data_IF_426348882594
#
_entry.id   IF_426348882594
#
_cell.length_a   1.000
_cell.length_b   1.000
_cell.length_c   1.000
_cell.angle_alpha   90.00
_cell.angle_beta   90.00
_cell.angle_gamma   90.00
#
_symmetry.space_group_name_H-M   'P 1'
#
loop_
_entity.id
_entity.type
_entity.pdbx_description
1 polymer ?
#
# COMPACT_ATOMS: atom_id res chain seq x y z
N UNK A 1 -28.80 -1.19 8.83
CA UNK A 1 -29.40 0.65 8.27
C UNK A 1 -27.84 1.10 9.30
N UNK A 2 -26.66 0.64 9.17
CA UNK A 2 -25.73 1.29 9.51
C UNK A 2 -24.67 1.79 8.77
N UNK A 3 -24.66 0.76 7.69
CA UNK A 3 -23.37 0.72 6.75
C UNK A 3 -23.07 2.31 6.09
N UNK A 4 -24.61 2.65 5.24
CA UNK A 4 -24.64 3.71 4.59
C UNK A 4 -24.19 5.23 5.22
N UNK A 5 -24.86 4.97 6.57
CA UNK A 5 -24.37 6.38 6.99
C UNK A 5 -22.94 6.47 7.63
N UNK A 6 -21.94 5.14 7.92
CA UNK A 6 -20.76 5.04 7.92
C UNK A 6 -19.92 5.57 6.78
N UNK A 7 -20.71 4.98 5.58
CA UNK A 7 -20.10 5.51 3.97
C UNK A 7 -20.14 7.11 3.78
N UNK A 8 -21.31 7.38 4.01
CA UNK A 8 -21.37 9.10 4.14
C UNK A 8 -20.51 9.51 4.89
N UNK A 9 -20.77 9.36 5.98
CA UNK A 9 -19.36 10.21 7.11
C UNK A 9 -18.10 10.05 6.46
N UNK A 10 -17.78 8.54 6.31
CA UNK A 10 -16.36 8.30 5.57
C UNK A 10 -16.14 9.53 4.35
N UNK A 11 -17.22 9.52 3.51
CA UNK A 11 -17.13 9.97 2.34
C UNK A 11 -16.76 11.90 2.52
N UNK A 12 -17.29 11.97 3.77
CA UNK A 12 -17.16 13.75 4.31
C UNK A 12 -16.09 14.03 4.40
N UNK A 13 -15.37 13.32 5.37
CA UNK A 13 -13.89 13.18 6.49
C UNK A 13 -13.27 12.65 5.11
N UNK A 14 -13.13 11.88 3.90
CA UNK A 14 -12.12 11.98 3.14
C UNK A 14 -12.06 13.02 2.19
N UNK A 15 -13.18 13.64 1.76
CA UNK A 15 -13.18 15.10 1.21
C UNK A 15 -12.45 15.99 1.97
N UNK A 16 -12.82 16.27 3.34
CA UNK A 16 -11.84 17.29 4.08
C UNK A 16 -10.58 16.74 4.15
N UNK A 17 -9.96 15.33 3.92
CA UNK A 17 -8.46 15.04 3.80
C UNK A 17 -8.01 15.69 3.07
N UNK A 18 -8.88 15.27 1.60
CA UNK A 18 -8.52 16.12 -0.12
C UNK A 18 -7.85 17.44 0.44
N UNK A 19 -8.49 18.18 0.76
CA UNK A 19 -8.11 19.76 1.02
C UNK A 19 -6.58 19.47 1.86
N UNK A 20 -6.36 18.58 2.68
CA UNK A 20 -5.56 18.65 3.49
C UNK A 20 -4.21 18.60 2.46
N UNK A 21 -4.45 17.21 1.99
CA UNK A 21 -3.49 16.15 1.09
C UNK A 21 -3.01 17.34 -0.27
N UNK A 22 -4.37 18.68 -0.88
CA UNK A 22 -4.14 19.02 -1.54
C UNK A 22 -2.35 20.10 -1.00
N UNK A 23 -3.43 20.85 -0.28
CA UNK A 23 -2.39 22.29 0.38
C UNK A 23 -1.37 21.70 0.83
N UNK A 24 -0.51 20.72 1.05
CA UNK A 24 0.45 19.83 1.88
C UNK A 24 1.98 19.69 1.05
N UNK A 25 3.00 19.46 1.83
CA UNK A 25 4.16 19.46 1.07
C UNK A 25 4.43 17.96 0.56
N UNK A 26 2.97 17.31 0.09
CA UNK A 26 3.44 15.89 -0.57
C UNK A 26 3.92 16.02 -1.61
N UNK A 27 4.35 15.32 -2.56
CA UNK A 27 4.96 15.47 -3.76
C UNK A 27 3.78 14.92 -5.06
N UNK A 28 3.40 15.72 -6.06
CA UNK A 28 2.56 16.02 -6.80
C UNK A 28 1.99 14.78 -7.30
N UNK A 29 2.93 13.76 -7.72
CA UNK A 29 2.53 12.26 -7.76
C UNK A 29 1.11 11.67 -6.60
N UNK A 30 1.35 12.17 -5.55
CA UNK A 30 1.15 11.63 -4.60
C UNK A 30 -0.25 12.36 -4.49
N UNK A 31 -0.63 13.77 -4.31
CA UNK A 31 -1.77 14.42 -4.40
C UNK A 31 -2.41 13.96 -5.68
N UNK A 32 -1.82 14.17 -6.45
CA UNK A 32 -2.74 13.15 -7.84
C UNK A 32 -3.29 11.59 -7.34
N UNK A 33 -2.80 11.09 -7.14
CA UNK A 33 -3.01 9.46 -6.87
C UNK A 33 -4.36 9.11 -5.48
N UNK A 34 -3.84 10.52 -4.43
CA UNK A 34 -4.77 10.57 -3.63
C UNK A 34 -6.01 10.89 -3.84
N UNK A 35 -6.35 12.23 -5.36
CA UNK A 35 -7.61 12.41 -6.02
C UNK A 35 -8.28 11.45 -6.58
N UNK A 36 -7.56 10.31 -7.36
CA UNK A 36 -8.09 9.47 -7.92
C UNK A 36 -8.37 8.63 -7.26
N UNK A 37 -7.75 7.89 -6.29
CA UNK A 37 -8.66 7.23 -5.03
C UNK A 37 -10.18 7.56 -4.89
N UNK A 38 -10.04 8.68 -4.53
CA UNK A 38 -10.83 9.16 -3.89
C UNK A 38 -12.03 9.39 -4.73
N UNK A 39 -11.94 9.60 -5.90
CA UNK A 39 -12.87 9.64 -6.86
C UNK A 39 -12.93 8.31 -7.50
N UNK A 40 -12.54 7.40 -7.25
CA UNK A 40 -12.89 5.87 -8.20
C UNK A 40 -13.58 5.36 -7.80
N UNK A 41 -14.34 4.20 -8.47
CA UNK A 41 -15.35 3.64 -8.32
C UNK A 41 -14.68 1.92 -7.94
N UNK A 42 -15.88 1.12 -7.66
CA UNK A 42 -15.34 -0.11 -6.68
C UNK A 42 -13.98 -0.62 -7.18
N UNK A 43 -14.31 -1.05 -9.00
CA UNK A 43 -13.58 -1.58 -9.60
C UNK A 43 -11.79 -1.43 -9.84
N UNK A 44 -11.62 0.37 -9.76
CA UNK A 44 -10.09 0.30 -9.77
C UNK A 44 -9.79 0.58 -8.67
N UNK A 45 -10.29 0.75 -7.43
CA UNK A 45 -10.26 1.71 -6.12
C UNK A 45 -8.73 0.63 -5.66
N UNK A 46 -8.75 -0.82 -5.39
CA UNK A 46 -7.60 -1.35 -4.97
C UNK A 46 -6.19 -1.31 -6.03
N UNK A 47 -6.42 -1.04 -7.29
CA UNK A 47 -5.31 -1.26 -8.24
C UNK A 47 -4.82 0.59 -8.45
N UNK A 48 -5.92 1.79 -7.77
CA UNK A 48 -5.65 2.73 -7.75
C UNK A 48 -4.54 3.11 -5.93
N UNK A 49 -5.35 2.62 -4.98
CA UNK A 49 -4.69 2.29 -3.48
C UNK A 49 -3.30 1.81 -3.59
N UNK A 50 -2.61 1.18 -4.41
CA UNK A 50 -1.59 0.03 -4.38
C UNK A 50 -0.60 1.27 -4.90
N UNK A 51 -0.65 1.58 -6.03
CA UNK A 51 -0.29 2.52 -6.59
C UNK A 51 -0.03 4.12 -5.77
N UNK A 52 -0.93 3.97 -4.98
CA UNK A 52 -0.62 5.74 -4.02
C UNK A 52 0.02 5.19 -2.95
N UNK A 53 -0.19 3.39 -2.22
CA UNK A 53 0.86 3.53 -1.40
C UNK A 53 1.61 3.57 -2.01
N UNK A 54 2.34 2.78 -3.12
CA UNK A 54 3.55 3.08 -3.30
C UNK A 54 4.67 3.94 -3.77
N UNK A 55 3.64 5.16 -4.20
CA UNK A 55 4.31 6.51 -4.58
C UNK A 55 4.70 6.99 -3.30
N UNK A 56 3.51 7.02 -2.19
CA UNK A 56 3.53 8.04 -0.86
C UNK A 56 4.44 7.08 0.08
N UNK A 57 5.09 6.01 0.05
CA UNK A 57 6.18 5.48 0.65
C UNK A 57 7.01 5.17 0.24
N UNK A 58 7.64 5.54 -1.27
CA UNK A 58 8.42 5.79 -1.92
C UNK A 58 9.34 4.26 -2.28
N UNK A 59 8.42 3.11 -2.20
CA UNK A 59 8.66 1.70 -2.27
C UNK A 59 9.87 1.77 -3.36
N UNK A 60 9.72 2.32 -4.75
CA UNK A 60 10.21 2.46 -5.57
C UNK A 60 11.77 1.80 -5.78
N UNK A 61 12.45 3.15 -4.14
CA UNK A 61 13.34 3.54 -4.26
C UNK A 61 14.32 2.50 -3.25
N UNK A 62 13.57 1.44 -2.81
CA UNK A 62 13.57 0.64 -1.50
C UNK A 62 13.89 -0.61 -1.92
N UNK A 63 13.04 -1.04 -3.24
CA UNK A 63 12.84 -2.33 -3.40
C UNK A 63 13.84 -2.41 -5.17
N UNK A 64 15.00 -2.59 -5.06
CA UNK A 64 15.63 -2.22 -6.06
C UNK A 64 15.87 -3.85 -6.37
N UNK A 65 16.85 -4.17 -7.47
CA UNK A 65 16.54 -5.65 -8.10
C UNK A 65 17.11 -6.73 -7.22
N UNK A 66 16.19 -7.66 -7.21
CA UNK A 66 16.25 -8.83 -6.80
C UNK A 66 17.97 -9.71 -6.41
N UNK A 67 18.40 -9.40 -5.49
CA UNK A 67 19.21 -10.53 -5.03
C UNK A 67 18.33 -11.99 -4.43
N UNK A 68 19.46 -12.44 -4.30
CA UNK A 68 18.42 -14.04 -3.71
C UNK A 68 17.78 -13.57 -2.42
N UNK A 69 16.38 -13.82 -2.49
CA UNK A 69 15.56 -13.80 -0.87
C UNK A 69 15.01 -15.43 -0.90
N UNK A 70 16.31 -15.38 0.23
CA UNK A 70 15.78 -16.88 1.06
C UNK A 70 14.84 -17.15 2.14
N UNK A 71 14.86 -15.79 3.12
CA UNK A 71 13.76 -15.83 3.96
C UNK A 71 12.74 -14.37 3.59
N UNK A 72 11.81 -14.70 3.11
CA UNK A 72 10.50 -13.78 2.49
C UNK A 72 10.12 -12.87 3.50
N UNK A 73 9.92 -13.11 4.79
CA UNK A 73 9.73 -12.72 6.30
C UNK A 73 10.47 -11.41 6.74
N UNK A 74 11.80 -12.23 6.68
CA UNK A 74 12.69 -10.93 6.93
C UNK A 74 12.87 -10.29 5.72
N UNK A 75 12.83 -10.01 4.60
CA UNK A 75 12.78 -9.41 2.96
C UNK A 75 11.71 -8.60 3.66
N UNK A 76 10.78 -8.57 3.91
CA UNK A 76 9.00 -8.02 3.95
C UNK A 76 9.30 -7.27 5.29
N UNK A 77 9.98 -7.81 6.77
CA UNK A 77 10.31 -6.62 7.29
C UNK A 77 11.66 -6.25 7.22
N UNK A 78 12.51 -6.03 6.44
CA UNK A 78 13.62 -5.49 5.93
C UNK A 78 13.01 -4.15 5.36
N UNK A 79 12.44 -3.96 4.31
CA UNK A 79 11.52 -3.09 3.47
C UNK A 79 10.87 -2.10 4.31
N UNK A 80 9.89 -3.04 5.01
CA UNK A 80 9.00 -2.00 5.75
C UNK A 80 9.47 -1.28 6.80
N UNK A 81 10.53 -1.90 7.45
CA UNK A 81 11.66 -0.58 8.42
C UNK A 81 12.20 0.28 7.53
N UNK A 82 12.28 0.50 6.15
CA UNK A 82 13.20 1.45 5.35
C UNK A 82 12.07 2.05 4.71
N UNK A 83 10.57 2.06 4.68
CA UNK A 83 9.31 2.77 4.04
C UNK A 83 9.46 3.96 4.68
N UNK A 84 9.31 4.86 3.75
CA UNK A 84 9.18 6.76 4.43
C UNK A 84 7.76 7.18 3.91
N UNK A 85 7.19 7.80 4.56
CA UNK A 85 7.41 7.79 6.07
C UNK A 85 7.00 5.88 6.83
N UNK A 86 7.47 5.95 8.32
CA UNK A 86 8.04 4.54 8.57
C UNK A 86 6.31 4.09 8.85
N UNK A 87 5.96 2.80 9.39
CA UNK A 87 5.13 2.28 9.27
C UNK A 87 5.26 0.68 10.63
N UNK A 88 6.54 0.99 11.84
CA UNK A 88 6.62 -0.10 12.17
C UNK A 88 5.88 0.60 13.23
N UNK A 89 5.44 1.42 14.20
CA UNK A 89 4.43 1.76 15.13
C UNK A 89 3.03 1.33 14.67
N UNK A 90 2.49 0.95 13.81
CA UNK A 90 1.31 0.27 13.38
C UNK A 90 1.54 -1.35 13.86
N UNK A 91 0.07 -2.17 13.54
CA UNK A 91 0.07 -3.35 14.32
C UNK A 91 0.47 -4.14 13.23
N UNK A 92 1.14 -5.58 13.50
CA UNK A 92 1.52 -6.32 12.28
C UNK A 92 0.83 -6.50 10.65
N UNK A 93 -0.75 -6.63 11.19
CA UNK A 93 -1.52 -6.63 10.34
C UNK A 93 -1.40 -5.56 9.11
N UNK A 94 -1.40 -4.32 9.87
CA UNK A 94 -1.74 -3.23 9.36
C UNK A 94 -0.45 -3.14 8.29
N UNK A 95 1.03 -3.25 8.93
CA UNK A 95 1.91 -3.20 7.96
C UNK A 95 2.00 -4.47 7.06
N UNK A 96 1.75 -5.82 7.67
CA UNK A 96 1.01 -6.90 6.04
C UNK A 96 0.39 -6.26 5.21
N UNK A 97 -0.94 -5.65 5.74
CA UNK A 97 -1.29 -5.08 4.49
C UNK A 97 -0.89 -3.84 3.60
N UNK A 98 -0.17 -3.45 3.94
CA UNK A 98 0.78 -2.11 2.97
C UNK A 98 1.69 -2.41 2.66
N UNK A 99 2.52 -3.62 3.19
CA UNK A 99 3.55 -4.72 2.18
C UNK A 99 2.56 -5.27 0.47
N UNK A 100 1.18 -5.79 1.19
CA UNK A 100 0.78 -6.38 0.18
C UNK A 100 0.49 -5.55 -0.90
N UNK A 101 -0.09 -4.14 -0.51
CA UNK A 101 -0.57 -3.42 -1.97
C UNK A 101 0.82 -2.42 -2.59
N UNK A 102 1.93 -2.45 -1.51
CA UNK A 102 3.50 -2.38 -2.47
C UNK A 102 3.59 -3.58 -3.46
N UNK A 103 3.89 -4.67 -2.83
CA UNK A 103 4.18 -6.30 -3.33
C UNK A 103 3.31 -6.21 -4.81
N UNK A 104 2.13 -6.05 -4.45
CA UNK A 104 0.83 -6.18 -5.71
C UNK A 104 1.60 -5.22 -6.69
N UNK A 105 1.63 -3.96 -6.27
CA UNK A 105 1.86 -2.32 -7.58
C UNK A 105 3.18 -2.60 -7.76
N UNK A 106 4.45 -3.67 -6.91
CA UNK A 106 5.85 -3.94 -7.57
C UNK A 106 5.87 -5.02 -8.74
N UNK A 107 4.66 -6.13 -8.40
CA UNK A 107 4.72 -7.54 -9.80
C UNK A 107 4.04 -6.67 -10.55
N UNK A 108 3.04 -5.76 -10.63
CA UNK A 108 2.37 -5.24 -12.44
C UNK A 108 3.57 -4.39 -12.45
N UNK A 109 4.57 -3.41 -12.02
CA UNK A 109 5.65 -2.57 -12.84
C UNK A 109 6.81 -3.81 -13.12
N UNK A 110 7.23 -4.30 -12.35
CA UNK A 110 8.08 -5.84 -13.01
C UNK A 110 7.63 -7.52 -12.31
N UNK A 111 7.67 -7.96 -13.46
CA UNK A 111 7.00 -9.21 -13.67
C UNK A 111 8.07 -10.27 -12.64
N UNK A 112 9.36 -9.57 -12.14
CA UNK A 112 10.33 -10.38 -11.73
C UNK A 112 9.63 -10.96 -9.91
N UNK A 113 8.96 -9.80 -9.91
CA UNK A 113 8.39 -9.65 -8.26
C UNK A 113 7.50 -10.55 -8.11
N UNK A 114 6.50 -11.35 -9.45
CA UNK A 114 5.26 -12.11 -9.13
C UNK A 114 5.56 -13.27 -8.21
N UNK A 115 6.51 -13.88 -8.34
CA UNK A 115 6.81 -15.54 -7.27
C UNK A 115 7.08 -14.93 -6.14
N UNK A 116 7.52 -13.54 -5.80
CA UNK A 116 7.48 -13.02 -4.48
C UNK A 116 6.23 -12.86 -4.05
N UNK A 117 5.28 -11.94 -5.02
CA UNK A 117 3.64 -11.52 -4.23
C UNK A 117 3.28 -13.16 -4.55
N UNK A 118 3.03 -14.17 -4.91
CA UNK A 118 2.68 -15.22 -4.76
C UNK A 118 3.00 -15.87 -3.23
N UNK A 119 4.30 -16.28 -3.30
CA UNK A 119 4.85 -16.45 -1.88
C UNK A 119 4.27 -15.44 -0.34
N UNK A 120 4.14 -14.50 -0.88
CA UNK A 120 4.01 -13.20 0.15
C UNK A 120 2.35 -13.58 0.55
N UNK A 121 1.44 -14.04 -0.78
CA UNK A 121 0.06 -14.56 -0.60
C UNK A 121 -0.43 -15.75 -0.08
N UNK A 122 0.06 -16.52 -0.13
CA UNK A 122 0.16 -18.29 0.20
C UNK A 122 0.45 -17.52 1.81
N UNK A 123 1.67 -17.32 1.98
CA UNK A 123 2.14 -17.35 3.35
C UNK A 123 0.76 -16.27 4.41
N UNK A 124 0.43 -15.18 3.60
CA UNK A 124 -0.71 -14.74 4.25
C UNK A 124 -1.64 -15.03 4.49
N UNK A 125 -2.44 -16.16 3.08
CA UNK A 125 -3.25 -16.28 3.22
C UNK A 125 -3.78 -17.59 4.56
N UNK A 126 -2.62 -18.46 4.61
CA UNK A 126 -2.62 -19.66 5.06
C UNK A 126 -1.88 -19.61 6.81
N UNK A 127 -1.49 -18.54 7.21
CA UNK A 127 -1.15 -18.57 8.37
C UNK A 127 -1.86 -16.65 8.84
N UNK A 128 -2.03 -16.00 8.62
CA UNK A 128 -3.28 -14.91 8.95
C UNK A 128 -1.90 -13.95 8.82
N UNK A 129 -0.69 -13.65 8.48
CA UNK A 129 -0.18 -12.80 8.57
C UNK A 129 1.53 -13.13 7.73
N UNK A 130 2.22 -12.10 7.54
CA UNK A 130 3.62 -12.62 7.17
C UNK A 130 4.73 -11.95 8.20
N UNK A 131 4.15 -11.46 8.86
CA UNK A 131 5.52 -10.16 10.08
C UNK A 131 4.66 -11.13 11.56
#
# INVERSE_FOLDING_TARGET
MNTEILRKRSRKEMQKLKDVVIKSRLDTSVKIGFVRYIAAEKEDKMALLGKLAYDFFRAGELIGPLGEINHLDEWVQSVAVKLTPPIQKYSKKQVDLVMALILSEQSVRDSAYKDIWYRFTEIYRDEGGVM
#
